data_IF_549209559901
#
_entry.id   IF_549209559901
#
_cell.length_a   1.000
_cell.length_b   1.000
_cell.length_c   1.000
_cell.angle_alpha   90.00
_cell.angle_beta   90.00
_cell.angle_gamma   90.00
#
_symmetry.space_group_name_H-M   'P 1'
#
loop_
_entity.id
_entity.type
_entity.pdbx_description
1 polymer ?
#
# COMPACT_ATOMS: atom_id res chain seq x y z
N UNK A 1 0.49 -11.29 -5.99
CA UNK A 1 1.21 -11.78 -6.53
C UNK A 1 2.46 -11.07 -7.07
N UNK A 2 3.58 -11.25 -6.17
CA UNK A 2 4.76 -10.77 -6.49
C UNK A 2 5.42 -11.12 -8.43
N UNK A 3 5.58 -10.06 -9.06
CA UNK A 3 6.20 -10.33 -10.55
C UNK A 3 7.65 -9.92 -10.23
N UNK A 4 8.82 -10.85 -10.54
CA UNK A 4 10.16 -9.84 -10.11
C UNK A 4 10.69 -10.03 -11.47
N UNK A 5 10.45 -8.59 -12.05
CA UNK A 5 11.22 -8.83 -13.73
C UNK A 5 13.10 -8.23 -13.37
N UNK A 6 13.90 -8.81 -13.50
CA UNK A 6 15.30 -9.29 -13.62
C UNK A 6 16.30 -8.84 -14.56
N UNK A 7 17.32 -7.72 -14.53
CA UNK A 7 18.07 -7.23 -16.02
C UNK A 7 19.56 -7.61 -15.26
N UNK A 8 20.36 -7.86 -16.15
CA UNK A 8 21.93 -7.75 -15.88
C UNK A 8 22.27 -9.04 -14.96
N UNK A 9 21.67 -10.11 -15.11
CA UNK A 9 21.61 -11.18 -14.26
C UNK A 9 21.22 -12.57 -15.67
N UNK A 10 21.94 -13.44 -16.01
CA UNK A 10 21.56 -14.29 -16.64
C UNK A 10 21.04 -15.48 -16.66
N UNK A 11 20.23 -15.78 -17.37
CA UNK A 11 18.69 -16.65 -17.30
C UNK A 11 19.28 -17.73 -16.06
N UNK A 12 20.78 -18.39 -16.42
CA UNK A 12 21.28 -19.65 -16.12
C UNK A 12 21.72 -19.77 -14.80
N UNK A 13 21.85 -18.13 -14.33
CA UNK A 13 21.91 -18.03 -12.47
C UNK A 13 20.52 -18.18 -12.30
N UNK A 14 19.76 -17.39 -12.80
CA UNK A 14 18.25 -17.23 -12.17
C UNK A 14 17.15 -18.56 -12.24
N UNK A 15 17.96 -19.45 -13.21
CA UNK A 15 17.20 -20.33 -12.68
C UNK A 15 17.99 -21.54 -12.03
N UNK A 16 18.94 -21.10 -11.41
CA UNK A 16 19.82 -22.39 -10.35
C UNK A 16 19.33 -21.60 -9.04
N UNK A 17 19.06 -20.62 -8.75
CA UNK A 17 18.45 -20.35 -7.42
C UNK A 17 16.79 -19.80 -7.28
N UNK A 18 16.34 -20.30 -8.67
CA UNK A 18 14.46 -19.62 -9.04
C UNK A 18 13.75 -21.19 -7.12
N UNK A 19 14.08 -22.02 -7.43
CA UNK A 19 13.42 -22.59 -6.61
C UNK A 19 13.85 -22.59 -4.58
N UNK A 20 14.62 -22.15 -4.06
CA UNK A 20 14.70 -21.59 -2.93
C UNK A 20 14.56 -20.45 -3.17
N UNK A 21 14.47 -18.96 -3.98
CA UNK A 21 14.12 -17.87 -3.75
C UNK A 21 12.90 -17.76 -4.25
N UNK A 22 11.88 -18.40 -4.96
CA UNK A 22 10.28 -18.91 -4.65
C UNK A 22 10.19 -19.19 -3.40
N UNK A 23 10.32 -20.15 -2.92
CA UNK A 23 10.51 -20.68 -1.59
C UNK A 23 10.15 -19.71 -0.09
N UNK A 24 11.36 -19.16 -0.06
CA UNK A 24 11.70 -18.08 0.45
C UNK A 24 11.14 -16.95 0.41
N UNK A 25 10.40 -16.43 -0.45
CA UNK A 25 9.89 -15.08 -1.34
C UNK A 25 8.36 -16.02 -0.90
N UNK A 26 7.86 -16.86 -0.53
CA UNK A 26 6.34 -17.64 -0.65
C UNK A 26 6.43 -17.07 0.98
N UNK A 27 6.84 -17.92 1.62
CA UNK A 27 7.62 -17.80 3.41
C UNK A 27 7.45 -16.44 3.58
N UNK A 28 7.65 -15.11 3.13
CA UNK A 28 7.91 -14.00 3.45
C UNK A 28 6.39 -13.71 3.15
N UNK A 29 6.13 -13.57 2.11
CA UNK A 29 4.52 -13.33 1.46
C UNK A 29 3.52 -13.74 2.01
N UNK A 30 3.81 -14.70 2.49
CA UNK A 30 2.51 -15.63 3.21
C UNK A 30 1.64 -15.70 2.23
N UNK A 31 2.22 -16.59 0.76
CA UNK A 31 1.20 -16.88 -0.19
C UNK A 31 2.20 -17.90 -0.92
N UNK A 32 0.83 -19.09 -1.85
CA UNK A 32 1.92 -19.94 -2.77
C UNK A 32 2.82 -19.51 -3.49
N UNK A 33 3.44 -20.79 -3.53
CA UNK A 33 4.75 -20.98 -4.62
C UNK A 33 4.48 -20.65 -5.74
N UNK A 34 3.42 -20.89 -6.71
CA UNK A 34 2.80 -20.80 -7.84
C UNK A 34 2.04 -19.37 -7.79
N UNK A 35 2.58 -18.18 -6.93
CA UNK A 35 1.91 -16.86 -6.85
C UNK A 35 3.44 -16.07 -7.46
N UNK A 36 4.36 -16.65 -7.78
CA UNK A 36 5.33 -16.26 -7.81
C UNK A 36 6.30 -16.15 -8.78
N UNK A 37 6.65 -15.00 -9.68
CA UNK A 37 7.14 -15.74 -11.18
C UNK A 37 8.41 -14.26 -11.39
N UNK A 38 9.28 -14.96 -11.64
CA UNK A 38 10.43 -14.35 -12.17
C UNK A 38 10.58 -14.58 -13.65
N UNK A 39 11.12 -13.02 -13.56
CA UNK A 39 11.18 -13.36 -15.55
C UNK A 39 12.56 -12.53 -16.41
N UNK A 40 13.51 -13.09 -16.68
CA UNK A 40 14.49 -12.38 -16.94
C UNK A 40 14.47 -11.74 -18.42
N UNK A 41 14.99 -10.17 -18.16
CA UNK A 41 14.75 -9.24 -19.06
C UNK A 41 16.26 -8.99 -20.00
N UNK A 42 16.13 -9.61 -20.78
CA UNK A 42 17.24 -9.48 -22.09
C UNK A 42 17.17 -7.59 -22.14
N UNK A 43 18.28 -6.77 -21.82
CA UNK A 43 18.18 -5.63 -21.99
C UNK A 43 19.86 -5.40 -22.87
N UNK A 44 19.62 -4.09 -23.42
CA UNK A 44 21.04 -3.09 -23.77
C UNK A 44 20.67 -2.17 -23.07
N UNK A 45 22.10 -2.23 -22.23
CA UNK A 45 22.59 -0.69 -21.92
C UNK A 45 23.73 -0.32 -22.72
N UNK A 46 23.73 0.99 -22.78
CA UNK A 46 24.57 2.28 -23.36
C UNK A 46 24.82 3.27 -21.97
N UNK A 47 26.29 3.30 -22.10
CA UNK A 47 26.78 4.38 -21.47
C UNK A 47 28.01 5.38 -22.41
N UNK A 48 27.67 6.71 -22.41
CA UNK A 48 28.93 7.64 -23.07
C UNK A 48 28.71 6.87 -24.57
N UNK A 49 27.46 6.71 -25.31
CA UNK A 49 27.74 5.97 -26.20
C UNK A 49 28.19 4.79 -26.76
N UNK A 50 28.60 3.86 -25.69
CA UNK A 50 28.58 2.88 -25.84
C UNK A 50 28.07 1.79 -25.41
N UNK A 51 27.38 0.50 -25.66
CA UNK A 51 27.38 -0.56 -25.33
C UNK A 51 28.02 -0.86 -23.93
N UNK A 52 27.10 -0.88 -23.27
CA UNK A 52 28.30 -1.72 -21.29
C UNK A 52 26.67 -2.67 -20.70
N UNK A 53 27.53 -3.73 -20.34
CA UNK A 53 26.65 -4.74 -19.38
C UNK A 53 25.45 -4.24 -18.77
N UNK A 54 24.20 -4.71 -18.65
CA UNK A 54 23.52 -4.44 -17.95
C UNK A 54 23.73 -4.38 -16.48
N UNK A 55 23.49 -4.02 -15.56
CA UNK A 55 23.80 -3.22 -14.19
C UNK A 55 22.49 -4.22 -13.38
N UNK A 56 23.14 -5.50 -12.43
CA UNK A 56 22.10 -6.05 -12.09
C UNK A 56 20.95 -4.98 -11.24
N UNK A 57 19.56 -5.72 -12.12
CA UNK A 57 18.38 -4.73 -10.91
C UNK A 57 16.89 -6.06 -10.81
N UNK A 58 16.74 -6.02 -9.87
CA UNK A 58 15.67 -6.79 -9.21
C UNK A 58 14.01 -5.49 -8.89
N UNK A 59 12.94 -5.77 -10.14
CA UNK A 59 11.91 -4.89 -9.44
C UNK A 59 11.00 -5.71 -9.45
N UNK A 60 9.76 -5.38 -8.60
CA UNK A 60 9.33 -6.37 -7.62
C UNK A 60 8.01 -5.57 -7.86
N UNK A 61 6.97 -6.32 -8.84
CA UNK A 61 6.11 -5.90 -9.01
C UNK A 61 4.90 -6.46 -8.11
N UNK A 62 4.31 -6.06 -7.11
CA UNK A 62 3.56 -6.34 -5.88
C UNK A 62 1.95 -5.72 -5.17
N UNK A 63 1.43 -5.93 -4.70
CA UNK A 63 0.45 -5.28 -3.79
C UNK A 63 1.37 -5.25 -2.54
N UNK A 64 1.47 -4.19 -2.10
CA UNK A 64 1.90 -3.66 -1.05
C UNK A 64 1.49 -4.48 0.08
N UNK A 65 2.97 -4.83 1.42
CA UNK A 65 2.41 -5.56 2.05
C UNK A 65 3.24 -5.31 3.51
N UNK A 66 2.98 -3.71 3.46
CA UNK A 66 4.21 -2.75 4.91
C UNK A 66 5.80 -3.31 4.56
N UNK A 67 6.31 -2.56 4.91
CA UNK A 67 7.32 -2.17 5.20
C UNK A 67 8.81 -2.95 5.91
N UNK A 68 8.17 -3.92 6.67
CA UNK A 68 8.91 -5.26 7.02
C UNK A 68 8.91 -6.43 6.15
N UNK A 69 7.58 -6.43 5.32
CA UNK A 69 7.73 -7.97 4.24
C UNK A 69 8.20 -7.36 3.59
N UNK A 70 8.88 -5.86 3.29
CA UNK A 70 9.32 -5.50 1.79
C UNK A 70 10.62 -5.44 1.99
N UNK A 71 10.87 -5.18 2.85
CA UNK A 71 12.63 -5.49 3.89
C UNK A 71 13.17 -6.44 4.14
N UNK A 72 12.30 -7.85 4.38
CA UNK A 72 12.57 -9.05 4.30
C UNK A 72 12.52 -9.75 3.00
N UNK A 73 12.02 -9.02 2.21
CA UNK A 73 11.71 -9.27 0.68
C UNK A 73 12.90 -8.91 -0.11
N UNK A 74 13.22 -7.94 -0.29
CA UNK A 74 14.53 -7.13 -0.32
C UNK A 74 15.72 -8.18 0.00
N UNK A 75 15.93 -8.37 1.45
CA UNK A 75 17.18 -8.98 2.02
C UNK A 75 17.33 -10.55 1.38
N UNK A 76 16.07 -11.62 1.12
CA UNK A 76 15.77 -12.78 0.28
C UNK A 76 16.19 -12.76 -1.13
N UNK A 77 16.29 -11.47 -1.69
CA UNK A 77 16.28 -11.52 -2.95
C UNK A 77 18.11 -10.93 -3.76
N UNK A 78 18.35 -10.40 -2.33
CA UNK A 78 19.40 -9.65 -2.12
C UNK A 78 20.73 -10.98 -2.11
N UNK A 79 20.40 -12.01 -1.34
CA UNK A 79 20.80 -13.33 -1.02
C UNK A 79 21.00 -13.90 -2.11
N UNK A 80 20.29 -14.25 -2.43
CA UNK A 80 20.18 -15.03 -3.69
C UNK A 80 20.82 -14.84 -4.81
N UNK A 81 20.39 -13.60 -5.33
CA UNK A 81 21.27 -12.97 -6.38
C UNK A 81 22.58 -13.10 -6.21
N UNK A 82 23.25 -12.80 -4.80
CA UNK A 82 24.45 -12.50 -4.76
C UNK A 82 25.14 -13.81 -4.53
N UNK A 83 24.71 -14.79 -4.45
CA UNK A 83 24.64 -16.21 -4.64
C UNK A 83 25.37 -16.58 -5.43
N UNK A 84 24.78 -16.16 -6.77
CA UNK A 84 25.51 -16.73 -7.89
C UNK A 84 26.52 -16.12 -8.56
N UNK A 85 27.32 -15.19 -7.85
CA UNK A 85 28.22 -14.53 -8.13
C UNK A 85 28.91 -12.70 -8.59
N UNK A 86 27.20 -12.56 -8.68
CA UNK A 86 27.16 -11.01 -8.93
C UNK A 86 27.48 -10.45 -7.12
N UNK A 87 28.06 -9.20 -7.25
CA UNK A 87 28.65 -8.63 -6.66
C UNK A 87 28.17 -7.75 -6.31
N UNK A 88 26.94 -7.18 -6.52
CA UNK A 88 25.93 -5.83 -6.02
C UNK A 88 24.64 -5.91 -7.54
N UNK A 89 23.19 -5.81 -6.19
CA UNK A 89 22.29 -5.63 -7.14
C UNK A 89 21.25 -4.47 -6.41
N UNK A 90 20.71 -4.23 -6.89
CA UNK A 90 19.71 -2.96 -6.79
C UNK A 90 18.56 -3.65 -7.13
N UNK A 91 17.59 -3.72 -5.97
CA UNK A 91 16.08 -3.60 -5.92
C UNK A 91 15.00 -2.35 -5.42
N UNK A 92 14.04 -2.82 -6.55
CA UNK A 92 12.98 -1.86 -6.51
C UNK A 92 11.77 -2.18 -6.38
N UNK A 93 10.50 -1.84 -5.70
CA UNK A 93 9.29 -1.87 -5.10
C UNK A 93 8.78 -1.01 -6.07
N UNK A 94 7.84 -1.69 -7.01
CA UNK A 94 6.31 -1.33 -7.34
C UNK A 94 5.16 -1.76 -6.66
N UNK A 95 4.45 -0.78 -6.29
CA UNK A 95 2.90 -1.21 -5.73
C UNK A 95 2.13 -1.06 -6.55
N UNK A 96 0.80 -2.28 -6.82
CA UNK A 96 -0.05 -2.04 -7.57
C UNK A 96 -1.35 -1.80 -7.11
N UNK A 97 -1.56 -1.20 -7.13
CA UNK A 97 -3.27 -0.65 -6.97
C UNK A 97 -3.96 -1.94 -7.47
N UNK A 98 -5.34 -1.74 -6.73
CA UNK A 98 -6.12 -2.97 -6.68
C UNK A 98 -6.97 -1.87 -7.62
N UNK A 99 -7.22 -0.92 -7.46
CA UNK A 99 -8.64 -0.27 -8.65
C UNK A 99 -7.86 -0.59 -9.92
N UNK A 100 -6.90 -0.02 -10.09
CA UNK A 100 -6.02 -0.26 -11.85
C UNK A 100 -5.62 -1.42 -12.08
N UNK A 101 -5.26 -2.62 -11.56
CA UNK A 101 -5.34 -4.07 -11.40
C UNK A 101 -6.23 -5.01 -12.04
N UNK A 102 -6.17 -5.40 -13.32
CA UNK A 102 -7.27 -6.61 -13.56
C UNK A 102 -6.97 -8.02 -14.00
N UNK A 103 -7.76 -8.68 -13.57
CA UNK A 103 -7.67 -9.68 -13.75
C UNK A 103 -8.75 -10.93 -14.13
N UNK A 104 -8.58 -11.19 -15.38
CA UNK A 104 -9.97 -11.93 -16.48
C UNK A 104 -11.15 -10.99 -16.77
N UNK A 105 -10.29 -9.67 -16.80
CA UNK A 105 -11.36 -8.34 -17.43
C UNK A 105 -11.99 -7.70 -15.82
N UNK A 106 -11.93 -8.42 -14.75
CA UNK A 106 -12.84 -7.85 -13.66
C UNK A 106 -11.29 -6.70 -12.89
N UNK A 107 -11.53 -5.50 -12.33
CA UNK A 107 -10.81 -4.88 -11.27
C UNK A 107 -10.45 -5.66 -9.77
N UNK A 108 -9.36 -6.03 -9.27
CA UNK A 108 -9.06 -5.82 -8.22
C UNK A 108 -9.58 -5.34 -6.96
N UNK A 109 -10.30 -4.05 -7.16
CA UNK A 109 -10.31 -3.15 -6.37
C UNK A 109 -12.47 -3.46 -6.12
N UNK A 110 -12.52 -2.93 -5.37
CA UNK A 110 -14.02 -3.30 -4.75
C UNK A 110 -14.78 -2.08 -6.04
N UNK A 111 -15.98 -2.79 -6.78
CA UNK A 111 -16.72 -2.01 -7.18
C UNK A 111 -17.50 -0.74 -6.86
N UNK A 112 -16.85 0.12 -7.30
CA UNK A 112 -17.32 1.59 -7.43
C UNK A 112 -18.63 2.22 -7.06
N UNK A 113 -19.19 1.25 -5.50
CA UNK A 113 -20.13 1.72 -5.01
C UNK A 113 -19.57 2.40 -3.57
N UNK A 114 -19.74 3.55 -3.20
CA UNK A 114 -20.06 3.80 -1.98
C UNK A 114 -19.82 2.97 -0.84
N UNK A 115 -18.59 2.47 -0.10
CA UNK A 115 -18.07 1.82 0.87
C UNK A 115 -19.96 1.97 1.79
N UNK A 116 -20.44 1.32 1.95
CA UNK A 116 -21.64 0.94 3.17
C UNK A 116 -21.14 1.79 4.38
N UNK A 117 -19.68 1.68 5.19
CA UNK A 117 -19.33 2.42 5.98
C UNK A 117 -19.01 3.41 5.59
N UNK A 118 -18.95 3.86 4.46
CA UNK A 118 -19.03 5.82 4.36
C UNK A 118 -20.39 6.25 4.14
N UNK A 119 -21.39 5.44 3.51
CA UNK A 119 -22.62 6.32 4.06
C UNK A 119 -23.00 5.82 5.47
N UNK A 120 -23.04 5.18 6.31
CA UNK A 120 -23.44 4.69 7.58
C UNK A 120 -22.14 5.98 8.82
N UNK A 121 -21.56 6.13 8.08
CA UNK A 121 -20.30 6.93 8.83
C UNK A 121 -20.60 8.43 8.38
N UNK A 122 -21.37 8.81 7.08
CA UNK A 122 -22.02 10.04 7.10
C UNK A 122 -23.13 10.55 7.28
N UNK A 123 -24.11 9.34 7.49
CA UNK A 123 -25.15 9.42 8.21
C UNK A 123 -25.26 9.99 10.10
N UNK A 124 -24.17 8.89 10.58
CA UNK A 124 -23.75 9.25 12.16
C UNK A 124 -23.30 10.60 12.23
N UNK A 125 -22.40 11.13 11.54
CA UNK A 125 -21.88 12.73 11.18
C UNK A 125 -23.31 13.41 11.20
N UNK A 126 -24.46 13.62 9.81
CA UNK A 126 -25.03 14.15 10.02
C UNK A 126 -26.39 14.11 11.43
N UNK A 127 -26.12 13.17 11.78
CA UNK A 127 -27.06 12.73 13.15
C UNK A 127 -26.47 13.50 14.65
N UNK A 128 -24.99 13.66 14.41
CA UNK A 128 -24.32 13.94 15.45
C UNK A 128 -24.32 15.39 15.11
N UNK A 129 -24.31 16.24 14.26
CA UNK A 129 -24.31 17.56 13.72
C UNK A 129 -25.65 18.16 13.91
N UNK A 130 -26.38 17.31 13.99
CA UNK A 130 -27.82 17.92 13.93
C UNK A 130 -28.06 17.88 15.73
N UNK A 131 -27.45 16.65 16.29
CA UNK A 131 -27.75 16.55 17.55
C UNK A 131 -27.45 17.66 18.28
N UNK A 132 -26.14 18.29 18.05
CA UNK A 132 -25.47 19.02 18.58
C UNK A 132 -25.85 20.67 18.17
N UNK A 133 -26.47 21.18 17.73
CA UNK A 133 -27.20 21.95 17.42
C UNK A 133 -28.51 21.82 18.02
N UNK A 134 -28.99 20.85 18.69
CA UNK A 134 -30.37 21.18 19.37
C UNK A 134 -29.27 21.27 20.81
N UNK A 135 -28.37 20.87 21.20
CA UNK A 135 -28.24 21.16 22.49
C UNK A 135 -27.51 22.37 22.36
N UNK A 136 -27.23 22.99 21.70
CA UNK A 136 -26.85 24.30 21.53
C UNK A 136 -27.85 24.91 21.89
N UNK A 137 -28.87 24.78 20.85
CA UNK A 137 -29.83 25.83 21.02
C UNK A 137 -30.37 26.22 22.48
N UNK A 138 -30.63 24.59 23.18
CA UNK A 138 -31.30 24.14 24.30
C UNK A 138 -30.31 25.03 25.25
N UNK A 139 -29.26 25.17 25.60
CA UNK A 139 -28.50 26.05 26.19
C UNK A 139 -28.48 27.28 25.95
N UNK A 140 -28.37 28.00 24.86
CA UNK A 140 -28.96 29.47 24.50
C UNK A 140 -30.15 29.80 25.13
N UNK A 141 -31.18 28.90 25.01
CA UNK A 141 -32.53 29.04 25.17
C UNK A 141 -32.69 29.00 27.06
N UNK A 142 -31.69 28.31 27.37
CA UNK A 142 -31.63 28.17 29.04
C UNK A 142 -30.83 29.41 29.84
N UNK A 143 -30.23 30.12 29.12
CA UNK A 143 -29.05 31.27 29.66
C UNK A 143 -30.10 32.47 29.41
N UNK A 144 -30.94 32.63 28.53
CA UNK A 144 -31.38 34.10 28.41
C UNK A 144 -32.73 33.87 29.58
N UNK A 145 -33.11 32.86 30.12
CA UNK A 145 -34.54 32.75 31.08
C UNK A 145 -33.80 32.85 32.52
N UNK A 146 -32.12 32.65 32.87
CA UNK A 146 -31.56 33.01 34.22
C UNK A 146 -31.00 34.24 34.53
N UNK A 147 -30.76 35.07 33.76
CA UNK A 147 -30.23 35.79 33.86
C UNK A 147 -30.89 37.24 33.82
N UNK A 148 -32.25 37.17 33.42
CA UNK A 148 -33.58 38.29 33.30
C UNK A 148 -34.37 38.35 34.65
N UNK A 149 -34.14 37.05 35.41
CA UNK A 149 -34.90 37.07 36.60
C UNK A 149 -34.16 37.62 37.69
N UNK A 150 -32.92 37.40 37.61
CA UNK A 150 -31.85 37.95 38.67
C UNK A 150 -31.54 39.47 38.77
N UNK A 151 -31.69 39.69 37.22
CA UNK A 151 -31.42 41.59 37.04
C UNK A 151 -33.24 42.07 37.72
N UNK A 152 -34.00 41.29 37.58
CA UNK A 152 -35.09 42.22 38.33
C UNK A 152 -35.44 42.32 39.88
N UNK A 153 -34.95 40.93 40.25
CA UNK A 153 -34.96 41.20 41.90
C UNK A 153 -33.74 41.85 42.58
N UNK A 154 -32.87 42.46 41.57
CA UNK A 154 -31.74 43.14 42.65
C UNK A 154 -31.89 44.63 42.44
N UNK A 155 -33.18 44.96 41.63
CA UNK A 155 -33.40 46.32 41.52
C UNK A 155 -34.60 46.92 41.94
N UNK A 156 -34.97 45.89 43.22
CA UNK A 156 -36.36 46.38 43.74
C UNK A 156 -35.82 46.32 45.12
N UNK A 157 -34.73 46.57 45.58
CA UNK A 157 -34.30 47.10 47.68
C UNK A 157 -33.59 48.25 46.87
#
# INVERSE_FOLDING_TARGET
MPHLLIRGVSTEQIRGISAPLVRDLADVCQCPEDYILLECLHTTAVYAGELVPSYPFVEVNWFDRGREVRDRAAARIDHHIRSTGVEEVEIAFRCYEKESYYAKGQSFGEPAGEPEELEKLRADNQRLKDELQRVRRASQAGAGTSMSSRLYDALRE
#
